data_IF_997641270607
#
_entry.id   IF_997641270607
#
_cell.length_a   1.000
_cell.length_b   1.000
_cell.length_c   1.000
_cell.angle_alpha   90.00
_cell.angle_beta   90.00
_cell.angle_gamma   90.00
#
_symmetry.space_group_name_H-M   'P 1'
#
loop_
_entity.id
_entity.type
_entity.pdbx_description
1 polymer ?
#
# COMPACT_ATOMS: atom_id res chain seq x y z
N UNK A 1 -11.05 9.76 -1.39
CA UNK A 1 -9.57 10.23 -1.31
C UNK A 1 -8.79 9.95 -2.49
N UNK A 2 -8.05 10.79 -2.84
CA UNK A 2 -6.60 10.78 -3.67
C UNK A 2 -5.40 10.38 -3.08
N UNK A 3 -4.59 9.35 -3.57
CA UNK A 3 -3.27 8.75 -3.61
C UNK A 3 -2.82 8.50 -4.41
N UNK A 4 -1.17 9.04 -4.46
CA UNK A 4 -0.57 8.22 -5.69
C UNK A 4 -0.25 6.74 -5.72
N UNK A 5 -0.54 5.69 -6.44
CA UNK A 5 -0.07 4.35 -6.09
C UNK A 5 1.24 3.95 -7.33
N UNK A 6 2.19 3.65 -7.01
CA UNK A 6 3.69 3.34 -7.81
C UNK A 6 3.26 4.65 -9.18
N UNK A 7 2.80 5.93 -8.90
CA UNK A 7 2.80 7.04 -9.49
C UNK A 7 1.58 7.64 -10.38
N UNK A 8 1.20 6.59 -9.90
CA UNK A 8 -0.22 6.78 -10.61
C UNK A 8 -1.79 6.83 -9.93
N UNK A 9 -2.25 8.18 -9.93
CA UNK A 9 -3.53 8.55 -9.04
C UNK A 9 -4.76 7.36 -9.00
N UNK A 10 -4.96 7.70 -7.80
CA UNK A 10 -6.15 5.95 -7.12
C UNK A 10 -7.07 7.28 -6.58
N UNK A 11 -8.24 6.99 -7.07
CA UNK A 11 -9.10 7.34 -5.96
C UNK A 11 -9.59 6.45 -4.92
N UNK A 12 -9.13 6.00 -3.53
CA UNK A 12 -9.29 5.37 -2.60
C UNK A 12 -10.19 5.05 -1.78
N UNK A 13 -11.85 4.35 -2.06
CA UNK A 13 -12.50 4.55 -0.89
C UNK A 13 -12.75 3.72 -0.28
N UNK A 14 -13.14 3.96 1.29
CA UNK A 14 -13.32 2.82 1.61
C UNK A 14 -12.15 2.35 3.00
N UNK A 15 -10.78 2.50 2.24
CA UNK A 15 -9.85 1.95 3.00
C UNK A 15 -8.46 3.28 3.60
N UNK A 16 -8.60 2.62 5.00
CA UNK A 16 -8.58 4.03 5.87
C UNK A 16 -6.80 3.50 6.43
N UNK A 17 -6.26 2.72 6.00
CA UNK A 17 -4.85 2.05 6.29
C UNK A 17 -4.66 1.26 5.03
N UNK A 18 -3.21 1.11 5.05
CA UNK A 18 -1.96 0.09 4.29
C UNK A 18 -2.80 -1.22 3.82
N UNK A 19 -3.48 -1.82 5.05
CA UNK A 19 -3.93 -3.04 4.90
C UNK A 19 -4.72 -3.43 4.06
N UNK A 20 -6.07 -2.43 4.79
CA UNK A 20 -7.14 -2.00 3.80
C UNK A 20 -7.00 -1.97 2.70
N UNK A 21 -5.60 -0.82 1.95
CA UNK A 21 -5.32 -0.82 0.72
C UNK A 21 -5.00 -2.03 -0.06
N UNK A 22 -3.94 -2.56 0.34
CA UNK A 22 -3.43 -3.64 0.15
C UNK A 22 -4.51 -4.82 -0.35
N UNK A 23 -5.16 -5.51 0.66
CA UNK A 23 -6.06 -5.78 0.60
C UNK A 23 -7.17 -5.74 -0.56
N UNK A 24 -7.52 -4.59 -0.77
CA UNK A 24 -8.40 -4.41 -2.05
C UNK A 24 -8.03 -4.56 -3.05
N UNK A 25 -6.19 -4.42 -3.48
CA UNK A 25 -5.83 -5.27 -4.73
C UNK A 25 -5.78 -6.65 -4.83
N UNK A 26 -5.93 -7.52 -3.45
CA UNK A 26 -5.84 -8.69 -3.59
C UNK A 26 -4.67 -9.06 -4.04
N UNK A 27 -3.94 -8.77 -3.24
CA UNK A 27 -2.42 -9.10 -3.61
C UNK A 27 -1.85 -9.59 -2.34
N UNK A 28 -1.44 -11.29 -2.33
CA UNK A 28 -1.12 -11.92 -1.43
C UNK A 28 -0.36 -10.92 -0.38
N UNK A 29 -0.23 -10.53 0.69
CA UNK A 29 0.59 -10.00 1.61
C UNK A 29 1.99 -10.16 1.83
N UNK A 30 1.75 -11.51 1.40
CA UNK A 30 3.52 -12.14 2.09
C UNK A 30 4.14 -11.86 0.59
N UNK A 31 4.00 -11.55 -0.57
CA UNK A 31 4.35 -11.27 -1.63
C UNK A 31 4.68 -9.84 -2.22
N UNK A 32 4.24 -8.98 -1.11
CA UNK A 32 4.39 -7.34 -1.25
C UNK A 32 5.39 -6.88 -0.41
N UNK A 33 5.94 -5.72 -0.99
CA UNK A 33 6.64 -4.96 0.33
C UNK A 33 6.08 -3.74 -0.15
N UNK A 34 6.05 -2.73 0.60
CA UNK A 34 4.88 -1.34 0.49
C UNK A 34 5.76 -0.19 1.01
N UNK A 35 5.76 0.77 0.60
CA UNK A 35 6.27 2.27 1.21
C UNK A 35 5.57 3.00 1.18
N UNK A 36 5.08 4.03 2.49
CA UNK A 36 4.31 5.20 2.19
C UNK A 36 5.20 6.25 2.94
N UNK A 37 4.81 7.13 1.77
CA UNK A 37 5.85 8.58 1.53
C UNK A 37 7.31 8.13 1.86
N UNK A 38 7.79 7.03 1.27
CA UNK A 38 8.73 7.07 1.20
C UNK A 38 9.43 5.96 2.67
N UNK A 39 8.29 5.63 3.53
CA UNK A 39 8.85 4.89 4.33
C UNK A 39 8.54 3.59 4.21
N UNK A 40 9.65 2.53 4.44
CA UNK A 40 9.63 1.18 3.89
C UNK A 40 8.73 0.80 5.27
N UNK A 41 7.87 -0.21 5.21
CA UNK A 41 6.93 -0.53 6.16
C UNK A 41 6.84 -1.91 5.95
N UNK A 42 7.05 -2.05 7.47
CA UNK A 42 6.87 -4.08 7.90
C UNK A 42 5.16 -4.48 7.78
N UNK A 43 5.18 -5.28 7.42
CA UNK A 43 3.72 -6.01 7.27
C UNK A 43 3.13 -5.80 8.28
N UNK A 44 3.49 -5.85 9.47
CA UNK A 44 2.83 -5.86 11.20
C UNK A 44 2.40 -4.29 11.43
N UNK A 45 2.99 -3.65 10.66
CA UNK A 45 2.86 -2.00 9.98
C UNK A 45 1.86 -1.88 10.01
N UNK A 46 1.25 -2.07 8.67
CA UNK A 46 0.11 -1.75 7.21
C UNK A 46 -1.05 -1.17 8.24
N UNK A 47 -1.34 -1.91 9.56
CA UNK A 47 -2.79 -1.61 9.89
C UNK A 47 -2.90 -0.36 10.78
N UNK A 48 -1.64 0.15 11.04
CA UNK A 48 -1.14 1.45 11.90
C UNK A 48 -1.16 2.13 11.49
N UNK A 49 -0.88 2.35 9.75
CA UNK A 49 -0.56 3.72 8.98
C UNK A 49 -1.88 3.82 8.03
N UNK A 50 -2.41 5.01 8.95
CA UNK A 50 -3.36 5.67 8.06
C UNK A 50 -3.42 6.31 6.86
N UNK A 51 -4.09 6.00 5.78
CA UNK A 51 -4.04 6.95 4.63
C UNK A 51 -4.53 8.22 4.91
N UNK A 52 -4.10 9.23 4.02
CA UNK A 52 -4.62 10.54 4.09
C UNK A 52 -4.15 10.52 2.21
N UNK A 53 -4.86 11.70 1.95
CA UNK A 53 -5.27 12.52 0.54
C UNK A 53 -3.92 13.34 0.48
N UNK A 54 -3.71 13.07 -0.83
CA UNK A 54 -2.27 13.11 -1.23
C UNK A 54 -1.04 11.86 -1.25
N UNK A 55 -1.29 10.80 -0.28
CA UNK A 55 -0.44 10.20 0.31
C UNK A 55 0.05 9.33 -0.94
N UNK A 56 1.66 8.85 -1.29
CA UNK A 56 2.50 8.05 -2.14
C UNK A 56 2.34 6.50 -1.53
N UNK A 57 2.07 6.05 -2.39
CA UNK A 57 1.84 4.37 -1.70
C UNK A 57 3.02 3.99 -3.03
N UNK A 58 4.29 3.02 -2.53
CA UNK A 58 4.83 1.96 -3.49
C UNK A 58 4.32 1.10 -2.92
N UNK A 59 4.12 -0.21 -3.75
CA UNK A 59 3.76 -1.77 -3.74
C UNK A 59 4.88 -2.23 -4.66
N UNK A 60 5.74 -3.13 -4.54
CA UNK A 60 6.46 -3.61 -5.07
C UNK A 60 5.71 -5.26 -4.65
N UNK A 61 5.75 -6.15 -5.78
CA UNK A 61 5.32 -7.38 -6.07
C UNK A 61 6.86 -7.99 -6.02
N UNK A 62 7.17 -9.24 -4.78
CA UNK A 62 8.10 -9.88 -4.87
C UNK A 62 8.13 -11.27 -5.14
N UNK A 63 8.33 -11.34 -6.35
CA UNK A 63 8.35 -12.75 -7.11
C UNK A 63 9.26 -13.65 -6.24
N UNK A 64 8.99 -14.56 -5.46
CA UNK A 64 9.48 -15.95 -4.66
C UNK A 64 10.70 -16.64 -6.13
N UNK A 65 11.63 -16.72 -6.03
CA UNK A 65 12.59 -17.52 -6.29
C UNK A 65 12.78 -17.89 -7.57
N UNK A 66 12.37 -17.05 -8.32
CA UNK A 66 12.69 -17.30 -9.72
C UNK A 66 13.63 -18.36 -10.12
#
# INVERSE_FOLDING_TARGET
MRILVNGEGADVRGAQNVAELIDGYRMPPQAVLVEHNGVALHRREWRERALAEGDRIEIIHVVAGG
#
